data_IF_539072583086
#
_entry.id   IF_539072583086
#
_cell.length_a   1.000
_cell.length_b   1.000
_cell.length_c   1.000
_cell.angle_alpha   90.00
_cell.angle_beta   90.00
_cell.angle_gamma   90.00
#
_symmetry.space_group_name_H-M   'P 1'
#
loop_
_entity.id
_entity.type
_entity.pdbx_description
1 polymer ?
#
# COMPACT_ATOMS: atom_id res chain seq x y z
N UNK A 1 -23.68 -3.97 23.65
CA UNK A 1 -22.05 -4.04 23.03
C UNK A 1 -21.93 -2.40 23.52
N UNK A 2 -20.71 -2.55 24.37
CA UNK A 2 -20.27 -1.20 24.85
C UNK A 2 -19.38 -0.49 24.16
N UNK A 3 -19.53 1.16 24.56
CA UNK A 3 -19.15 2.29 23.30
C UNK A 3 -17.96 2.02 23.51
N UNK A 4 -17.06 1.34 24.29
CA UNK A 4 -15.48 1.43 24.74
C UNK A 4 -15.07 0.17 24.11
N UNK A 5 -15.57 -0.79 23.72
CA UNK A 5 -15.08 -1.67 23.01
C UNK A 5 -15.06 -1.56 21.85
N UNK A 6 -16.16 -0.55 21.04
CA UNK A 6 -16.29 0.14 19.69
C UNK A 6 -14.77 0.68 19.51
N UNK A 7 -14.83 2.01 20.33
CA UNK A 7 -13.83 2.96 20.18
C UNK A 7 -12.19 2.23 20.46
N UNK A 8 -11.82 1.22 21.25
CA UNK A 8 -10.47 0.61 21.03
C UNK A 8 -10.20 -0.39 20.06
N UNK A 9 -11.23 -1.20 19.30
CA UNK A 9 -10.93 -1.39 18.12
C UNK A 9 -11.35 -0.73 17.25
N UNK A 10 -11.22 0.42 16.62
CA UNK A 10 -11.30 1.20 15.57
C UNK A 10 -10.01 2.20 15.81
N UNK A 11 -9.62 2.30 17.08
CA UNK A 11 -7.78 2.88 17.10
C UNK A 11 -6.69 1.98 17.10
N UNK A 12 -7.46 0.42 17.26
CA UNK A 12 -6.62 -0.74 16.41
C UNK A 12 -6.66 -0.60 14.97
N UNK A 13 -7.30 -0.69 14.40
CA UNK A 13 -7.66 -0.48 12.60
C UNK A 13 -6.96 0.40 12.44
N UNK A 14 -7.29 1.54 12.69
CA UNK A 14 -6.36 2.98 12.30
C UNK A 14 -4.75 2.68 12.02
N UNK A 15 -4.27 2.13 13.53
CA UNK A 15 -3.20 1.77 13.76
C UNK A 15 -2.50 0.64 12.70
N UNK A 16 -3.12 -0.25 12.59
CA UNK A 16 -3.12 -1.29 11.62
C UNK A 16 -3.07 -0.73 10.07
N UNK A 17 -3.83 0.56 9.83
CA UNK A 17 -3.80 1.48 8.28
C UNK A 17 -2.74 1.89 8.37
N UNK A 18 -2.20 2.16 9.52
CA UNK A 18 -0.84 3.09 9.20
C UNK A 18 0.28 2.19 9.18
N UNK A 19 0.14 1.35 9.85
CA UNK A 19 1.40 0.20 9.63
C UNK A 19 1.38 -0.28 8.24
N UNK A 20 0.12 -0.64 7.55
CA UNK A 20 0.03 -1.40 5.61
C UNK A 20 0.67 -0.05 5.27
N UNK A 21 -0.10 1.00 5.48
CA UNK A 21 0.68 2.40 4.34
C UNK A 21 1.78 2.52 4.58
N UNK A 22 2.79 2.32 5.56
CA UNK A 22 3.75 2.27 5.63
C UNK A 22 5.04 0.76 5.06
N UNK A 23 4.58 -0.48 5.19
CA UNK A 23 4.77 -1.64 4.57
C UNK A 23 4.81 -1.43 3.33
N UNK A 24 3.91 -0.99 2.89
CA UNK A 24 3.40 -0.68 1.15
C UNK A 24 4.57 -0.16 0.81
N UNK A 25 4.79 1.23 1.35
CA UNK A 25 5.96 2.28 0.72
C UNK A 25 7.68 1.71 0.92
N UNK A 26 7.42 0.80 1.81
CA UNK A 26 8.77 -0.46 2.07
C UNK A 26 9.48 -1.21 0.94
N UNK A 27 8.18 -1.85 1.09
CA UNK A 27 7.73 -2.62 -0.32
C UNK A 27 7.70 -2.47 -1.65
N UNK A 28 7.63 -1.31 -2.22
CA UNK A 28 7.69 -0.05 -3.10
C UNK A 28 9.11 -0.16 -3.35
N UNK A 29 9.66 0.78 -2.20
CA UNK A 29 11.36 0.94 -2.10
C UNK A 29 12.02 -0.26 -2.34
N UNK A 30 11.69 -1.06 -1.70
CA UNK A 30 12.66 -2.77 -1.92
C UNK A 30 12.98 -3.13 -3.57
N UNK A 31 11.49 -2.58 -4.05
CA UNK A 31 11.19 -3.37 -5.49
C UNK A 31 12.14 -2.30 -6.19
N UNK A 32 11.81 -0.82 -6.06
CA UNK A 32 13.03 -0.27 -6.94
C UNK A 32 14.67 -0.15 -7.12
N UNK A 33 14.70 -0.88 -5.67
CA UNK A 33 16.13 -0.93 -5.91
C UNK A 33 16.24 -2.53 -6.47
N UNK A 34 15.61 -3.47 -6.12
CA UNK A 34 15.96 -4.80 -7.15
C UNK A 34 16.15 -4.44 -8.21
N UNK A 35 14.82 -3.68 -9.25
CA UNK A 35 14.83 -3.20 -10.04
C UNK A 35 16.88 -2.44 -10.86
N UNK A 36 17.17 -1.52 -10.07
CA UNK A 36 18.15 -0.70 -10.09
C UNK A 36 19.31 -1.65 -10.68
N UNK A 37 19.50 -2.83 -9.63
CA UNK A 37 20.33 -3.57 -9.63
C UNK A 37 20.21 -4.66 -10.83
N UNK A 38 19.29 -5.23 -10.66
CA UNK A 38 19.00 -6.53 -12.32
C UNK A 38 19.16 -5.13 -13.56
N UNK A 39 18.93 -3.77 -13.34
CA UNK A 39 18.90 -3.07 -14.82
C UNK A 39 20.52 -2.85 -14.89
N UNK A 40 21.32 -2.95 -14.29
CA UNK A 40 22.95 -2.41 -13.36
C UNK A 40 23.36 -4.04 -14.00
N UNK A 41 23.13 -5.29 -14.02
CA UNK A 41 23.79 -6.13 -14.27
C UNK A 41 23.47 -6.70 -16.06
N UNK A 42 22.28 -6.11 -16.39
CA UNK A 42 22.38 -6.40 -18.09
C UNK A 42 23.33 -5.18 -18.81
N UNK A 43 24.12 -4.63 -18.53
CA UNK A 43 24.93 -3.92 -19.25
C UNK A 43 25.76 -4.98 -19.34
N UNK A 44 26.03 -5.79 -18.91
CA UNK A 44 27.65 -6.90 -18.83
C UNK A 44 26.61 -8.59 -19.73
N UNK A 45 25.67 -8.39 -20.28
CA UNK A 45 24.66 -9.65 -20.91
C UNK A 45 25.33 -9.52 -21.85
N UNK A 46 25.80 -9.79 -23.48
CA UNK A 46 25.78 -9.90 -24.66
C UNK A 46 24.44 -10.51 -25.33
N UNK A 47 24.00 -9.76 -25.93
CA UNK A 47 22.87 -9.97 -27.22
C UNK A 47 21.69 -10.71 -27.00
N UNK A 48 21.86 -11.95 -26.94
CA UNK A 48 20.48 -13.19 -26.63
C UNK A 48 20.00 -12.55 -25.39
N UNK A 49 20.74 -12.72 -24.29
CA UNK A 49 20.03 -12.31 -22.99
C UNK A 49 19.20 -10.60 -22.90
N UNK A 50 19.58 -9.93 -23.71
CA UNK A 50 18.65 -8.79 -23.59
C UNK A 50 17.17 -8.71 -24.12
N UNK A 51 17.28 -9.84 -25.36
CA UNK A 51 15.60 -10.09 -25.09
C UNK A 51 14.65 -10.03 -24.11
N UNK A 52 15.34 -11.46 -23.10
CA UNK A 52 14.87 -12.37 -21.96
C UNK A 52 14.79 -11.23 -20.83
N UNK A 53 15.68 -10.25 -20.65
CA UNK A 53 15.73 -9.64 -19.83
C UNK A 53 14.57 -8.38 -19.97
N UNK A 54 14.25 -7.94 -21.27
CA UNK A 54 13.18 -6.91 -21.62
C UNK A 54 11.77 -7.83 -20.81
N UNK A 55 11.76 -8.87 -21.35
CA UNK A 55 10.13 -9.57 -21.12
C UNK A 55 10.32 -10.00 -19.48
N UNK A 56 11.28 -10.14 -18.94
CA UNK A 56 11.25 -10.48 -17.54
C UNK A 56 11.26 -8.98 -16.87
N UNK A 57 11.63 -7.74 -17.21
CA UNK A 57 11.72 -6.72 -15.93
C UNK A 57 9.98 -5.97 -16.93
N UNK A 58 9.61 -6.35 -18.13
CA UNK A 58 7.84 -5.91 -17.98
C UNK A 58 6.93 -7.04 -17.01
N UNK A 59 7.24 -8.34 -16.85
CA UNK A 59 6.91 -9.09 -15.77
C UNK A 59 6.83 -8.55 -14.55
N UNK A 60 8.61 -7.78 -13.91
CA UNK A 60 8.66 -7.23 -13.08
C UNK A 60 8.07 -6.15 -12.51
N UNK A 61 7.72 -4.91 -13.65
CA UNK A 61 6.92 -3.78 -13.83
C UNK A 61 5.22 -4.71 -13.48
N UNK A 62 4.97 -5.24 -14.34
CA UNK A 62 3.58 -5.57 -13.67
C UNK A 62 3.74 -5.72 -12.22
N UNK A 63 4.11 -6.84 -12.17
CA UNK A 63 3.92 -7.51 -10.34
C UNK A 63 3.90 -5.94 -9.86
N UNK A 64 5.27 -5.55 -9.58
CA UNK A 64 5.19 -4.45 -8.58
C UNK A 64 4.15 -3.41 -8.92
N UNK A 65 3.39 -3.05 -10.16
CA UNK A 65 2.62 -2.19 -9.69
C UNK A 65 1.41 -3.03 -9.84
N UNK A 66 0.85 -4.04 -9.78
CA UNK A 66 -0.29 -4.71 -8.67
C UNK A 66 0.15 -4.88 -7.43
N UNK A 67 0.72 -4.88 -7.02
CA UNK A 67 1.64 -4.66 -5.38
C UNK A 67 1.14 -3.27 -4.45
N UNK A 68 1.68 -2.17 -5.63
CA UNK A 68 0.82 -0.71 -5.50
C UNK A 68 0.10 -0.75 -5.67
N UNK A 69 -0.82 -0.88 -6.36
CA UNK A 69 -2.62 -0.95 -6.38
C UNK A 69 -3.40 -2.00 -5.51
N UNK A 70 -3.00 -2.81 -5.02
CA UNK A 70 -3.37 -3.69 -4.28
C UNK A 70 -3.37 -2.65 -2.53
N UNK A 71 -2.26 -2.35 -2.33
CA UNK A 71 -1.67 -1.70 -1.50
C UNK A 71 -2.28 -0.07 -1.33
N UNK A 72 -2.87 0.38 -2.54
CA UNK A 72 -3.69 1.81 -2.14
C UNK A 72 -4.80 1.50 -1.92
N UNK A 73 -5.47 0.19 -2.69
CA UNK A 73 -6.48 0.01 -2.03
C UNK A 73 -6.69 -0.48 -0.24
N UNK A 74 -5.65 -0.98 -0.24
CA UNK A 74 -6.01 -1.38 1.41
C UNK A 74 -6.13 -0.24 2.30
N UNK A 75 -5.15 0.53 1.50
CA UNK A 75 -4.65 1.80 2.33
C UNK A 75 -6.24 2.48 2.49
N UNK A 76 -7.24 2.91 0.82
CA UNK A 76 -8.47 3.44 1.06
C UNK A 76 -9.30 2.66 1.62
N UNK A 77 -9.59 1.37 2.20
CA UNK A 77 -10.56 0.81 3.00
C UNK A 77 -10.29 0.85 4.38
N UNK A 78 -9.21 1.82 4.51
CA UNK A 78 -8.79 1.58 5.86
C UNK A 78 -8.97 3.06 6.26
N UNK A 79 -8.73 3.84 5.39
CA UNK A 79 -9.13 5.62 5.55
C UNK A 79 -11.18 5.65 5.56
N UNK A 80 -11.33 4.82 5.05
CA UNK A 80 -12.72 4.86 4.87
C UNK A 80 -13.45 4.55 5.90
N UNK A 81 -12.96 3.16 6.58
CA UNK A 81 -12.83 2.77 7.83
C UNK A 81 -12.92 3.85 8.90
N UNK A 82 -11.75 5.00 8.79
CA UNK A 82 -11.49 5.79 10.30
C UNK A 82 -12.19 7.05 10.08
N UNK A 83 -12.52 7.42 8.81
CA UNK A 83 -12.83 8.51 8.26
C UNK A 83 -14.63 9.10 8.44
N UNK A 84 -14.77 7.94 7.94
CA UNK A 84 -16.85 8.18 8.18
C UNK A 84 -16.68 8.26 10.02
N UNK A 85 -15.96 8.33 10.93
CA UNK A 85 -16.59 8.81 12.28
C UNK A 85 -16.29 10.34 12.44
N UNK A 86 -15.31 11.13 11.99
CA UNK A 86 -15.45 12.51 11.94
C UNK A 86 -16.54 13.22 10.93
N UNK A 87 -17.00 12.32 10.37
CA UNK A 87 -18.58 13.01 9.44
C UNK A 87 -19.59 12.66 10.41
N UNK A 88 -19.80 11.20 10.85
CA UNK A 88 -20.67 10.78 11.90
C UNK A 88 -20.65 11.29 13.23
N UNK A 89 -19.44 11.65 13.70
CA UNK A 89 -19.52 12.54 15.18
C UNK A 89 -19.59 14.00 15.11
N UNK A 90 -19.14 14.86 14.01
CA UNK A 90 -19.52 15.60 13.60
C UNK A 90 -21.06 16.12 13.73
N UNK A 91 -21.72 15.27 12.64
CA UNK A 91 -23.39 15.00 13.04
C UNK A 91 -24.12 14.82 14.20
N UNK A 92 -23.95 13.52 14.75
CA UNK A 92 -24.32 13.29 16.34
C UNK A 92 -23.82 14.53 17.11
N UNK A 93 -22.69 15.48 17.09
CA UNK A 93 -22.51 16.04 18.31
C UNK A 93 -23.64 17.98 17.88
N UNK A 94 -23.85 17.58 16.43
CA UNK A 94 -24.51 19.01 16.15
C UNK A 94 -26.64 18.14 16.11
N UNK A 95 -26.71 17.45 16.53
CA UNK A 95 -27.61 16.71 16.74
C UNK A 95 -27.80 16.97 18.36
N UNK A 96 -26.67 17.50 19.08
CA UNK A 96 -26.51 17.75 20.46
C UNK A 96 -26.27 18.56 21.55
N UNK A 97 -26.60 19.78 20.46
CA UNK A 97 -26.28 21.34 20.91
C UNK A 97 -27.72 21.96 20.09
#
# INVERSE_FOLDING_TARGET
MNHDEMIVKYGALDTAATEIGNMAKQLETDLQEIKHLVAGTVAYWEGEAQNAYGDEQRKWDKEAHDIHVALQGIGHVVHQAGGDYMGGDKKAASFFL
#
